data_IF_631325806474
#
_entry.id   IF_631325806474
#
_cell.length_a   1.000
_cell.length_b   1.000
_cell.length_c   1.000
_cell.angle_alpha   90.00
_cell.angle_beta   90.00
_cell.angle_gamma   90.00
#
_symmetry.space_group_name_H-M   'P 1'
#
loop_
_entity.id
_entity.type
_entity.pdbx_description
1 polymer ?
#
# COMPACT_ATOMS: atom_id res chain seq x y z
N UNK A 1 -49.21 7.80 -24.68
CA UNK A 1 -47.96 8.10 -24.62
C UNK A 1 -47.03 7.09 -24.85
N UNK A 2 -46.69 6.75 -26.34
CA UNK A 2 -45.38 5.85 -26.20
C UNK A 2 -44.41 6.45 -25.62
N UNK A 3 -43.62 6.04 -25.09
CA UNK A 3 -41.99 6.45 -24.48
C UNK A 3 -41.34 5.99 -25.91
N UNK A 4 -40.27 6.92 -26.42
CA UNK A 4 -39.67 6.63 -27.27
C UNK A 4 -38.09 6.31 -26.69
N UNK A 5 -38.00 4.96 -25.95
CA UNK A 5 -36.66 4.83 -25.60
C UNK A 5 -35.81 5.01 -26.59
N UNK A 6 -34.70 6.26 -26.81
CA UNK A 6 -33.77 6.14 -27.51
C UNK A 6 -32.74 5.32 -27.14
N UNK A 7 -32.74 4.33 -28.13
CA UNK A 7 -31.85 3.48 -28.73
C UNK A 7 -30.59 4.60 -29.10
N UNK A 8 -29.69 4.54 -27.64
CA UNK A 8 -28.14 4.97 -27.85
C UNK A 8 -27.78 3.74 -29.09
N UNK A 9 -27.22 4.21 -29.76
CA UNK A 9 -26.38 3.43 -30.81
C UNK A 9 -25.34 2.86 -30.46
N UNK A 10 -25.30 1.33 -30.00
CA UNK A 10 -24.75 0.53 -29.86
C UNK A 10 -23.51 0.44 -30.69
N UNK A 11 -22.61 1.08 -30.51
CA UNK A 11 -21.44 1.18 -31.36
C UNK A 11 -20.21 -0.15 -31.46
N UNK A 12 -20.57 -1.28 -31.96
CA UNK A 12 -20.24 -2.35 -31.61
C UNK A 12 -18.83 -2.43 -32.83
N UNK A 13 -17.75 -2.39 -32.23
CA UNK A 13 -15.89 -2.63 -32.72
C UNK A 13 -15.65 -3.41 -32.53
N UNK A 14 -14.69 -4.21 -33.27
CA UNK A 14 -13.69 -5.40 -33.42
C UNK A 14 -13.03 -4.97 -32.18
N UNK A 15 -12.49 -5.80 -31.62
CA UNK A 15 -11.46 -5.87 -30.28
C UNK A 15 -10.42 -4.71 -30.68
N UNK A 16 -9.62 -4.91 -31.61
CA UNK A 16 -8.91 -4.32 -32.15
C UNK A 16 -8.92 -2.61 -32.60
N UNK A 17 -9.97 -2.61 -32.95
CA UNK A 17 -10.78 -1.10 -33.53
C UNK A 17 -11.02 -0.45 -31.75
N UNK A 18 -11.79 -1.34 -31.20
CA UNK A 18 -11.78 -0.77 -29.58
C UNK A 18 -10.52 -0.45 -28.29
N UNK A 19 -9.85 -0.55 -28.70
CA UNK A 19 -8.37 -0.76 -28.60
C UNK A 19 -7.87 0.60 -29.10
N UNK A 20 -8.00 1.00 -30.01
CA UNK A 20 -7.56 2.12 -30.65
C UNK A 20 -8.07 3.37 -30.24
N UNK A 21 -9.44 3.20 -30.30
CA UNK A 21 -10.60 4.28 -29.75
C UNK A 21 -10.48 4.24 -27.87
N UNK A 22 -10.20 3.84 -27.44
CA UNK A 22 -9.61 4.05 -26.03
C UNK A 22 -8.53 4.34 -25.82
N UNK A 23 -7.70 4.82 -26.22
CA UNK A 23 -6.54 5.86 -26.02
C UNK A 23 -5.37 4.77 -26.04
N UNK A 24 -5.31 3.76 -27.49
CA UNK A 24 -4.21 3.13 -27.85
C UNK A 24 -3.81 1.76 -26.87
N UNK A 25 -4.53 1.08 -26.86
CA UNK A 25 -4.98 -0.53 -25.82
C UNK A 25 -4.50 -1.57 -26.67
N UNK A 26 -3.47 -2.48 -26.44
CA UNK A 26 -3.22 -3.93 -27.40
C UNK A 26 -5.21 -4.51 -26.90
N UNK A 27 -5.00 -5.37 -28.19
CA UNK A 27 -6.09 -6.02 -28.17
C UNK A 27 -6.52 -6.88 -27.14
N UNK A 28 -5.42 -7.42 -26.55
CA UNK A 28 -5.57 -8.26 -25.35
C UNK A 28 -5.95 -7.39 -24.66
N UNK A 29 -5.69 -6.39 -23.76
CA UNK A 29 -5.88 -5.60 -22.85
C UNK A 29 -7.62 -5.64 -22.82
N UNK A 30 -7.95 -5.01 -24.29
CA UNK A 30 -9.46 -5.16 -24.50
C UNK A 30 -10.16 -6.12 -24.46
N UNK A 31 -9.57 -7.33 -24.85
CA UNK A 31 -10.57 -8.97 -24.21
C UNK A 31 -10.41 -9.35 -22.74
N UNK A 32 -8.88 -8.88 -21.97
CA UNK A 32 -9.10 -9.09 -20.52
C UNK A 32 -10.12 -8.41 -20.16
N UNK A 33 -10.49 -7.09 -20.62
CA UNK A 33 -11.33 -6.40 -19.18
C UNK A 33 -13.35 -6.71 -20.24
N UNK A 34 -13.17 -7.28 -21.73
CA UNK A 34 -14.24 -7.86 -21.96
C UNK A 34 -14.61 -8.77 -21.12
N UNK A 35 -13.87 -9.89 -20.75
CA UNK A 35 -13.65 -11.43 -19.77
C UNK A 35 -14.00 -10.17 -18.06
N UNK A 36 -13.30 -9.34 -17.69
CA UNK A 36 -14.12 -9.11 -16.45
C UNK A 36 -15.27 -8.23 -16.26
N UNK A 37 -15.93 -7.48 -17.34
CA UNK A 37 -16.90 -7.21 -17.75
C UNK A 37 -17.88 -8.07 -18.82
N UNK A 38 -18.73 -8.99 -19.02
CA UNK A 38 -18.62 -9.64 -19.89
C UNK A 38 -20.08 -8.89 -21.00
N UNK A 39 -20.81 -8.10 -19.94
CA UNK A 39 -21.75 -7.26 -20.20
C UNK A 39 -21.11 -6.33 -21.23
N UNK A 40 -20.32 -6.17 -22.05
CA UNK A 40 -19.80 -5.27 -22.95
C UNK A 40 -19.46 -6.14 -24.40
N UNK A 41 -19.72 -7.49 -24.03
CA UNK A 41 -18.93 -8.49 -25.36
C UNK A 41 -20.79 -8.74 -25.66
N UNK A 42 -21.13 -7.89 -27.19
CA UNK A 42 -22.31 -8.48 -27.77
C UNK A 42 -21.67 -9.24 -29.12
N UNK A 43 -22.31 -10.62 -29.42
CA UNK A 43 -21.61 -11.22 -30.86
C UNK A 43 -20.43 -11.21 -30.90
N UNK A 44 -19.11 -11.51 -29.73
CA UNK A 44 -18.09 -11.36 -30.00
C UNK A 44 -17.12 -10.15 -30.13
N UNK A 45 -17.99 -8.43 -30.75
CA UNK A 45 -17.81 -7.47 -30.99
C UNK A 45 -17.88 -6.80 -29.65
N UNK A 46 -16.91 -5.42 -29.15
CA UNK A 46 -17.36 -4.73 -27.99
C UNK A 46 -18.30 -4.08 -28.22
N UNK A 47 -19.02 -3.20 -27.30
CA UNK A 47 -19.55 -2.31 -27.06
C UNK A 47 -18.63 -1.23 -26.62
N UNK A 48 -18.43 0.15 -27.48
CA UNK A 48 -16.92 0.84 -27.09
C UNK A 48 -17.35 1.70 -26.11
N UNK A 49 -18.73 2.15 -25.77
CA UNK A 49 -19.03 3.79 -25.02
C UNK A 49 -19.49 2.88 -23.71
N UNK A 50 -20.18 1.57 -23.72
CA UNK A 50 -20.25 0.74 -22.73
C UNK A 50 -18.74 0.52 -21.45
N UNK A 51 -18.13 0.35 -22.33
CA UNK A 51 -16.34 0.08 -21.73
C UNK A 51 -15.67 0.83 -21.52
N UNK A 52 -15.93 2.02 -21.69
CA UNK A 52 -15.65 3.41 -21.64
C UNK A 52 -15.93 4.35 -20.28
N UNK A 53 -17.78 3.97 -19.78
CA UNK A 53 -18.20 3.86 -18.81
C UNK A 53 -17.72 3.09 -17.74
N UNK A 54 -17.56 1.95 -17.60
CA UNK A 54 -17.42 1.22 -16.67
C UNK A 54 -15.89 1.10 -16.41
N UNK A 55 -14.91 1.58 -17.32
CA UNK A 55 -13.39 1.80 -16.86
C UNK A 55 -13.33 3.09 -16.04
N UNK A 56 -14.34 3.76 -16.67
CA UNK A 56 -14.53 5.57 -15.94
C UNK A 56 -14.84 5.44 -13.80
N UNK A 57 -15.91 4.29 -14.18
CA UNK A 57 -16.40 3.92 -12.97
C UNK A 57 -16.07 2.61 -11.95
N UNK A 58 -15.05 2.35 -12.72
CA UNK A 58 -14.04 1.17 -11.48
C UNK A 58 -12.62 1.66 -11.53
N UNK A 59 -12.58 2.64 -12.19
CA UNK A 59 -10.82 3.05 -12.43
C UNK A 59 -10.64 3.82 -10.89
N UNK A 60 -9.39 3.24 -10.45
CA UNK A 60 -9.04 3.72 -9.17
C UNK A 60 -8.32 5.25 -9.10
N UNK A 61 -8.52 6.38 -9.04
CA UNK A 61 -8.38 7.85 -9.21
C UNK A 61 -7.00 7.81 -9.08
N UNK A 62 -6.22 7.38 -7.70
CA UNK A 62 -4.83 7.56 -7.62
C UNK A 62 -4.15 7.06 -8.91
N UNK A 63 -4.20 5.57 -9.68
CA UNK A 63 -3.83 5.01 -10.83
C UNK A 63 -4.48 5.94 -12.37
N UNK A 64 -5.19 6.65 -12.14
CA UNK A 64 -5.35 7.41 -13.08
C UNK A 64 -4.77 8.67 -13.28
N UNK A 65 -4.16 9.01 -12.04
CA UNK A 65 -3.35 10.48 -11.94
C UNK A 65 -2.05 10.41 -11.82
N UNK A 66 -1.62 9.05 -11.93
CA UNK A 66 -0.24 7.98 -12.18
C UNK A 66 0.16 7.76 -13.23
N UNK A 67 -0.95 7.43 -14.24
CA UNK A 67 -0.83 7.08 -16.20
C UNK A 67 -0.92 8.96 -16.77
N UNK A 68 -1.25 9.80 -16.04
CA UNK A 68 -1.92 10.90 -17.14
C UNK A 68 -0.05 11.39 -16.12
N UNK A 69 0.25 11.32 -15.47
CA UNK A 69 2.16 11.84 -15.42
C UNK A 69 2.73 11.47 -16.03
N UNK A 70 2.69 10.55 -16.11
CA UNK A 70 3.46 9.58 -17.41
C UNK A 70 2.99 9.89 -18.94
N UNK A 71 1.95 10.19 -18.88
CA UNK A 71 1.39 10.40 -20.79
C UNK A 71 2.39 12.24 -20.57
N UNK A 72 2.17 12.83 -19.71
CA UNK A 72 2.50 14.09 -19.51
C UNK A 72 4.22 14.05 -20.15
N UNK A 73 5.04 12.78 -19.17
CA UNK A 73 6.10 12.54 -18.90
C UNK A 73 7.16 12.61 -20.55
N UNK A 74 6.10 11.42 -21.04
CA UNK A 74 6.73 11.04 -22.31
C UNK A 74 6.18 12.08 -23.57
N UNK A 75 4.98 12.72 -23.37
CA UNK A 75 4.94 13.85 -24.00
C UNK A 75 6.04 15.17 -23.87
N UNK A 76 6.84 15.55 -22.84
CA UNK A 76 7.45 16.28 -22.98
C UNK A 76 9.21 15.99 -23.42
N UNK A 77 9.08 14.37 -23.50
CA UNK A 77 10.38 13.83 -23.22
C UNK A 77 10.78 13.30 -25.16
N UNK A 78 9.30 13.68 -25.42
CA UNK A 78 9.46 13.53 -27.16
C UNK A 78 9.65 14.53 -28.35
N UNK A 79 11.12 15.20 -27.69
CA UNK A 79 11.34 16.59 -28.72
C UNK A 79 13.09 15.75 -28.84
N UNK A 80 13.05 16.24 -30.90
CA UNK A 80 14.19 15.18 -31.23
C UNK A 80 15.81 16.14 -31.24
N UNK A 81 16.44 15.53 -30.34
CA UNK A 81 17.93 16.28 -30.17
C UNK A 81 18.82 14.64 -31.03
N UNK A 82 18.81 15.51 -32.31
CA UNK A 82 20.29 15.07 -33.07
C UNK A 82 21.53 14.92 -32.86
N UNK A 83 22.27 14.04 -32.11
CA UNK A 83 23.92 14.37 -32.33
C UNK A 83 24.28 12.64 -31.69
N UNK A 84 25.23 12.21 -32.27
CA UNK A 84 25.87 11.23 -31.86
C UNK A 84 27.03 11.57 -30.89
N UNK A 85 27.18 10.40 -29.50
CA UNK A 85 27.72 10.50 -28.76
C UNK A 85 29.28 10.48 -28.98
N UNK A 86 30.20 11.64 -28.69
CA UNK A 86 31.24 11.59 -28.59
C UNK A 86 32.30 10.70 -27.18
N UNK A 87 32.91 9.39 -27.71
CA UNK A 87 33.46 8.81 -26.82
C UNK A 87 34.32 9.69 -26.28
N UNK A 88 34.67 9.66 -25.01
CA UNK A 88 35.53 10.14 -24.01
C UNK A 88 36.01 8.73 -23.35
N UNK A 89 37.33 8.33 -23.52
CA UNK A 89 37.76 7.10 -22.72
C UNK A 89 38.05 7.61 -21.05
N UNK A 90 37.54 6.66 -20.72
CA UNK A 90 37.78 7.02 -18.94
C UNK A 90 38.99 5.71 -18.64
N UNK A 91 40.00 6.43 -18.20
CA UNK A 91 40.84 5.21 -17.49
C UNK A 91 41.05 5.37 -16.51
N UNK A 92 41.39 4.07 -15.27
CA UNK A 92 40.56 3.57 -14.27
C UNK A 92 41.61 4.11 -13.61
N UNK A 93 41.49 5.03 -12.06
CA UNK A 93 42.05 5.21 -11.20
C UNK A 93 41.67 4.67 -9.49
N UNK A 94 42.31 3.70 -9.27
CA UNK A 94 42.04 3.74 -7.45
C UNK A 94 41.03 3.85 -6.35
N UNK A 95 40.55 2.18 -5.58
CA UNK A 95 39.57 2.95 -4.39
C UNK A 95 40.17 3.79 -3.01
N UNK A 96 39.30 4.13 -2.68
CA UNK A 96 39.52 4.70 -1.72
C UNK A 96 38.27 4.88 -0.51
N UNK A 97 38.21 4.40 0.38
CA UNK A 97 37.18 4.31 1.69
C UNK A 97 35.73 5.14 1.91
N UNK A 98 35.12 4.98 1.97
CA UNK A 98 33.90 4.95 2.93
C UNK A 98 33.29 6.64 2.87
N UNK A 99 32.16 6.97 2.19
CA UNK A 99 31.51 8.55 3.03
C UNK A 99 29.70 7.97 2.78
N UNK A 100 29.44 8.55 3.90
CA UNK A 100 27.92 8.48 4.17
C UNK A 100 27.48 9.30 2.84
N UNK A 101 26.05 8.91 1.86
CA UNK A 101 25.68 10.07 1.57
C UNK A 101 24.73 10.98 1.67
N UNK A 102 25.34 11.99 2.22
CA UNK A 102 24.28 13.23 2.04
C UNK A 102 23.17 13.59 1.33
N UNK A 103 22.34 14.04 1.11
CA UNK A 103 20.90 14.40 0.50
C UNK A 103 21.25 14.93 -0.54
N UNK A 104 22.56 14.78 -1.65
CA UNK A 104 22.23 15.77 -2.75
C UNK A 104 21.14 15.77 -3.39
N UNK A 105 20.17 17.05 -3.35
CA UNK A 105 19.49 17.62 -4.72
C UNK A 105 19.99 17.00 -6.11
N UNK A 106 19.09 15.78 -6.72
CA UNK A 106 19.73 15.50 -7.91
C UNK A 106 19.03 16.47 -8.97
N UNK A 107 20.21 17.33 -9.08
CA UNK A 107 20.48 17.85 -10.63
C UNK A 107 19.95 17.25 -11.89
N UNK A 108 18.47 17.87 -12.02
CA UNK A 108 17.99 17.01 -13.43
C UNK A 108 18.43 16.86 -14.30
N UNK A 109 19.89 17.18 -14.68
CA UNK A 109 19.65 17.65 -16.04
C UNK A 109 21.19 16.01 -17.02
N UNK A 110 21.80 15.55 -16.02
CA UNK A 110 22.32 14.12 -16.03
C UNK A 110 21.80 12.92 -15.10
N UNK A 111 21.03 12.45 -15.22
CA UNK A 111 20.93 11.60 -14.13
C UNK A 111 21.48 10.16 -15.12
N UNK A 112 22.69 9.96 -14.59
CA UNK A 112 23.40 8.77 -14.71
C UNK A 112 22.39 6.98 -15.04
N UNK A 113 22.18 6.35 -15.77
CA UNK A 113 21.44 5.53 -15.45
C UNK A 113 21.90 4.42 -15.13
N UNK A 114 23.14 4.27 -14.72
CA UNK A 114 24.10 3.20 -14.35
C UNK A 114 23.86 3.83 -12.47
N UNK A 115 23.86 4.96 -12.03
CA UNK A 115 23.58 5.42 -10.98
C UNK A 115 22.17 4.69 -10.68
N UNK A 116 21.04 5.22 -11.05
CA UNK A 116 19.58 5.32 -11.06
C UNK A 116 19.37 3.73 -10.69
N UNK A 117 20.22 2.61 -11.68
CA UNK A 117 19.85 1.38 -11.64
C UNK A 117 20.64 0.77 -10.36
N UNK A 118 21.86 1.27 -10.26
CA UNK A 118 22.75 0.83 -8.70
C UNK A 118 22.16 1.14 -7.42
N UNK A 119 21.20 2.15 -7.43
CA UNK A 119 20.43 2.00 -6.16
C UNK A 119 18.35 1.82 -5.96
N UNK A 120 18.49 1.69 -7.49
CA UNK A 120 17.14 0.66 -7.11
C UNK A 120 17.54 -0.92 -6.52
N UNK A 121 17.96 -1.33 -6.96
CA UNK A 121 19.21 -2.69 -7.26
C UNK A 121 19.36 -2.65 -5.58
N UNK A 122 20.09 -1.93 -5.11
CA UNK A 122 20.14 -1.58 -3.38
C UNK A 122 19.08 -1.50 -2.42
N UNK A 123 18.25 -0.54 -3.21
CA UNK A 123 16.85 -0.69 -2.40
C UNK A 123 16.11 -1.76 -2.05
N UNK A 124 16.23 -2.41 -3.85
CA UNK A 124 15.43 -4.07 -3.65
C UNK A 124 16.21 -5.01 -2.85
N UNK A 125 17.38 -4.36 -2.79
CA UNK A 125 18.00 -5.96 -1.81
C UNK A 125 18.30 -5.74 -0.72
N UNK A 126 18.04 -4.11 0.08
CA UNK A 126 17.09 -3.86 1.37
C UNK A 126 15.97 -4.08 1.91
N UNK A 127 14.92 -4.14 1.14
CA UNK A 127 13.72 -4.65 0.84
C UNK A 127 13.95 -6.36 1.27
N UNK A 128 14.68 -6.83 0.49
CA UNK A 128 14.84 -8.21 0.76
C UNK A 128 15.27 -8.95 2.11
N UNK A 129 16.20 -8.29 2.28
CA UNK A 129 16.71 -8.39 3.61
C UNK A 129 15.48 -8.00 4.70
N UNK A 130 14.86 -6.64 4.70
CA UNK A 130 14.01 -6.76 6.15
C UNK A 130 12.93 -7.79 5.96
N UNK A 131 12.41 -8.11 4.72
CA UNK A 131 11.60 -9.42 4.37
C UNK A 131 12.04 -10.43 5.32
N UNK A 132 13.13 -11.16 4.92
CA UNK A 132 13.72 -12.06 5.43
C UNK A 132 13.88 -12.26 7.24
N UNK A 133 14.04 -10.92 7.53
CA UNK A 133 14.38 -10.36 9.57
C UNK A 133 12.69 -10.56 9.94
N UNK A 134 11.44 -9.75 8.72
CA UNK A 134 10.51 -10.03 9.32
C UNK A 134 10.05 -11.37 9.45
N UNK A 135 10.50 -11.95 8.14
CA UNK A 135 9.84 -14.04 8.60
C UNK A 135 10.63 -14.34 9.91
N UNK A 136 11.68 -14.41 9.30
CA UNK A 136 12.57 -14.70 11.12
C UNK A 136 12.39 -13.88 12.18
N UNK A 137 11.20 -13.09 12.42
CA UNK A 137 10.64 -12.34 13.65
C UNK A 137 11.99 -11.74 14.52
N UNK A 138 12.73 -11.27 13.83
CA UNK A 138 13.72 -10.41 14.34
C UNK A 138 14.26 -9.06 14.16
N UNK A 139 12.92 -8.81 13.55
CA UNK A 139 12.19 -7.11 13.19
C UNK A 139 12.44 -6.07 14.49
N UNK A 140 11.86 -7.11 14.95
CA UNK A 140 11.35 -6.15 16.96
C UNK A 140 11.82 -6.96 17.81
N UNK A 141 12.93 -7.06 18.54
CA UNK A 141 13.59 -7.55 19.62
C UNK A 141 12.33 -8.11 20.47
N UNK A 142 12.33 -9.27 20.87
CA UNK A 142 11.60 -9.83 21.34
C UNK A 142 11.25 -9.59 23.14
N UNK A 143 12.70 -8.72 24.13
CA UNK A 143 12.61 -8.38 24.91
C UNK A 143 11.93 -7.01 25.18
N UNK A 144 12.28 -6.32 24.05
CA UNK A 144 11.56 -4.67 24.16
C UNK A 144 10.16 -4.86 23.86
N UNK A 145 9.27 -5.78 23.56
CA UNK A 145 8.40 -5.90 23.26
C UNK A 145 7.43 -6.90 25.08
N UNK A 146 8.35 -7.84 24.96
CA UNK A 146 7.89 -8.22 26.52
C UNK A 146 7.97 -7.36 27.89
N UNK A 147 9.32 -5.87 27.60
CA UNK A 147 9.00 -5.44 28.33
C UNK A 147 7.99 -4.25 28.46
N UNK A 148 7.86 -3.92 27.63
CA UNK A 148 6.52 -2.79 26.33
C UNK A 148 5.16 -3.56 27.14
N UNK A 149 4.80 -4.96 27.07
CA UNK A 149 4.13 -5.59 27.25
C UNK A 149 3.56 -5.49 29.04
N UNK A 150 4.71 -5.85 29.76
CA UNK A 150 4.74 -5.46 30.88
C UNK A 150 4.68 -4.49 31.64
N UNK A 151 4.71 -3.20 31.31
CA UNK A 151 5.06 -2.09 31.34
C UNK A 151 2.98 -1.47 30.78
N UNK A 152 2.85 -1.86 29.87
CA UNK A 152 1.37 -1.47 29.54
C UNK A 152 0.12 -2.46 30.75
N UNK A 153 0.59 -3.39 30.74
CA UNK A 153 -0.53 -4.23 31.80
C UNK A 153 0.06 -4.06 33.57
N UNK A 154 0.85 -3.36 33.60
CA UNK A 154 1.16 -2.79 35.15
C UNK A 154 -0.03 -1.78 34.61
N UNK A 155 0.74 -0.51 33.73
CA UNK A 155 -0.39 0.92 34.00
C UNK A 155 -2.21 0.55 33.89
N UNK A 156 -2.41 -0.99 33.25
CA UNK A 156 -3.71 -1.14 33.40
C UNK A 156 -4.40 -1.78 34.92
N UNK A 157 -3.51 -2.26 35.18
CA UNK A 157 -3.76 -3.42 36.72
C UNK A 157 -4.09 -1.89 37.83
N UNK A 158 -2.78 -1.04 38.03
CA UNK A 158 -2.47 0.19 38.94
C UNK A 158 -4.10 0.87 38.17
N UNK A 159 -4.54 0.95 36.88
CA UNK A 159 -5.43 2.30 36.64
C UNK A 159 -7.01 1.12 37.46
N UNK A 160 -7.30 0.16 37.03
CA UNK A 160 -8.42 -0.87 38.02
C UNK A 160 -8.52 -0.82 39.39
N UNK A 161 -7.25 -0.85 39.59
CA UNK A 161 -7.40 -1.14 41.02
C UNK A 161 -7.26 -0.06 41.90
N UNK A 162 -6.71 1.25 41.24
CA UNK A 162 -6.97 2.55 41.92
C UNK A 162 -8.50 3.38 41.68
N UNK A 163 -9.62 2.74 40.87
CA UNK A 163 -10.59 3.35 40.16
C UNK A 163 -11.67 3.31 41.42
N UNK A 164 -11.72 1.91 42.30
CA UNK A 164 -12.59 2.39 43.48
C UNK A 164 -12.68 3.29 44.44
N UNK A 165 -10.97 3.53 44.63
CA UNK A 165 -10.78 5.10 45.39
C UNK A 165 -11.22 6.21 45.02
N UNK A 166 -11.41 6.46 43.35
CA UNK A 166 -11.14 7.76 43.49
C UNK A 166 -12.84 7.67 43.41
N UNK A 167 -13.66 6.58 43.23
CA UNK A 167 -15.49 7.09 43.30
C UNK A 167 -15.96 6.92 44.96
N UNK A 168 -15.08 6.84 46.05
CA UNK A 168 -15.02 6.83 47.12
C UNK A 168 -15.93 7.82 47.69
N UNK A 169 -15.65 9.42 47.33
CA UNK A 169 -16.65 10.44 47.73
C UNK A 169 -18.06 10.18 47.00
N UNK A 170 -18.48 9.77 45.99
CA UNK A 170 -19.70 9.38 45.32
C UNK A 170 -20.59 8.24 45.33
N UNK A 171 -19.89 7.12 46.23
CA UNK A 171 -20.52 5.96 46.07
C UNK A 171 -20.79 5.49 47.62
N UNK A 172 -22.05 5.01 47.95
CA UNK A 172 -22.15 4.49 49.69
C UNK A 172 -21.24 3.33 49.28
N UNK A 173 -20.63 3.24 51.07
CA UNK A 173 -19.57 2.15 50.92
C UNK A 173 -20.37 0.54 50.88
N UNK A 174 -21.33 0.47 50.70
CA UNK A 174 -21.57 -1.18 50.20
C UNK A 174 -21.51 -1.10 49.18
N UNK A 175 -21.90 -0.02 48.36
CA UNK A 175 -21.52 -0.44 46.47
C UNK A 175 -20.04 -0.35 46.38
N UNK A 176 -19.31 0.10 47.43
CA UNK A 176 -18.26 0.29 46.79
C UNK A 176 -17.10 -0.82 47.31
N UNK A 177 -17.43 -1.87 48.09
CA UNK A 177 -17.17 -2.68 48.32
C UNK A 177 -17.48 -4.11 47.19
N UNK A 178 -18.54 -3.61 46.60
CA UNK A 178 -19.16 -4.84 45.26
C UNK A 178 -17.63 -4.65 44.37
N UNK A 179 -17.71 -2.79 44.12
CA UNK A 179 -16.94 -2.28 42.96
C UNK A 179 -15.47 -2.67 43.20
N UNK A 180 -14.92 -2.79 44.35
CA UNK A 180 -13.49 -3.00 44.42
C UNK A 180 -13.33 -4.76 44.21
N UNK A 181 -14.41 -5.35 44.57
CA UNK A 181 -14.25 -6.77 44.65
C UNK A 181 -14.70 -7.42 43.14
N UNK A 182 -15.25 -6.73 42.40
CA UNK A 182 -15.28 -6.63 40.46
C UNK A 182 -14.35 -6.31 39.91
N UNK A 183 -13.30 -5.64 40.70
CA UNK A 183 -12.24 -4.69 39.85
C UNK A 183 -11.56 -5.77 40.14
N UNK A 184 -10.77 -6.42 41.38
CA UNK A 184 -10.02 -7.58 41.80
C UNK A 184 -10.23 -8.50 40.92
N UNK A 185 -11.77 -8.98 40.68
CA UNK A 185 -12.12 -9.96 39.69
C UNK A 185 -11.63 -10.42 38.49
N UNK A 186 -11.77 -8.78 37.97
CA UNK A 186 -11.32 -8.31 36.59
C UNK A 186 -9.98 -8.62 36.28
N UNK A 187 -9.39 -7.91 37.82
CA UNK A 187 -7.70 -8.48 37.57
C UNK A 187 -7.33 -9.95 37.25
N UNK A 188 -7.68 -10.34 38.36
CA UNK A 188 -7.33 -12.15 38.25
C UNK A 188 -7.87 -12.64 36.51
N UNK A 189 -8.75 -12.14 36.37
CA UNK A 189 -9.39 -12.92 34.92
C UNK A 189 -8.31 -12.77 33.74
N UNK A 190 -8.10 -11.29 33.90
CA UNK A 190 -7.15 -10.89 32.83
C UNK A 190 -5.52 -11.88 32.87
N UNK A 191 -4.99 -11.90 34.35
CA UNK A 191 -4.02 -12.62 35.05
C UNK A 191 -4.18 -13.98 33.99
N UNK A 192 -5.15 -14.72 34.44
CA UNK A 192 -5.12 -15.69 33.78
C UNK A 192 -5.57 -15.99 32.27
N UNK A 193 -6.20 -15.31 32.12
CA UNK A 193 -6.13 -15.23 30.32
C UNK A 193 -4.63 -14.60 29.96
N UNK A 194 -3.84 -14.07 30.53
CA UNK A 194 -2.52 -13.42 29.64
C UNK A 194 -1.15 -14.80 30.26
N UNK A 195 -1.18 -15.82 31.37
CA UNK A 195 -0.96 -16.51 31.69
C UNK A 195 -1.33 -18.32 30.14
N UNK A 196 -2.44 -17.81 29.68
CA UNK A 196 -3.24 -18.91 28.77
C UNK A 196 -2.18 -18.72 27.71
N UNK A 197 -2.42 -17.44 27.53
CA UNK A 197 -1.99 -17.13 26.36
C UNK A 197 -0.36 -17.32 26.05
N UNK A 198 0.27 -17.20 27.47
CA UNK A 198 2.01 -16.97 27.56
C UNK A 198 2.03 -18.89 27.15
N UNK A 199 1.45 -19.85 27.85
CA UNK A 199 1.11 -21.10 27.83
C UNK A 199 1.12 -21.91 25.79
N UNK A 200 0.34 -20.85 25.00
CA UNK A 200 0.32 -21.48 23.72
C UNK A 200 -0.74 -21.72 23.65
N UNK A 201 -1.97 -21.91 24.29
CA UNK A 201 -3.32 -22.64 24.90
C UNK A 201 -4.08 -21.33 24.32
N UNK A 202 -4.35 -20.86 22.73
CA UNK A 202 -5.09 -20.38 22.10
C UNK A 202 -5.71 -21.48 21.34
N UNK A 203 -6.95 -21.81 21.86
CA UNK A 203 -8.19 -22.58 20.62
C UNK A 203 -8.83 -21.21 19.72
#
# INVERSE_FOLDING_TARGET
MGDVLTIEAVRLVSPAAAGAELGGISRQRVNKLAERWPEVKVDGKIDVEKLKQLRAAHADPLKQMAWQHSERARATQAEPLRSPPTRTSISPAAAGDADEPEQGELSLEKMDFAAVKTERERSNARLAQLRVLEEEGRLIPRDEVVAMNFAIARKLRDRIGGFPTKLQQFIPSEAMQMLTDECDKLVKELQSDAQRVSEGDVD
#
